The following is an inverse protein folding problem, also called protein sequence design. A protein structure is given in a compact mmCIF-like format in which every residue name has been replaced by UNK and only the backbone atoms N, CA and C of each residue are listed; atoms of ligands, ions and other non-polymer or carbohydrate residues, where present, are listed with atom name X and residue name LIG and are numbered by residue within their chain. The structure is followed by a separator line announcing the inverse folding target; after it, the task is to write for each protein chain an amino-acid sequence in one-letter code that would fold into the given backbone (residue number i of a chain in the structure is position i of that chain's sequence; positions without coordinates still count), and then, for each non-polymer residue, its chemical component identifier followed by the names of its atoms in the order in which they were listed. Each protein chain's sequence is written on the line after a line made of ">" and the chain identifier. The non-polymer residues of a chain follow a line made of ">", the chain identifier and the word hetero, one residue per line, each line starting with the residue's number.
data_IF_972161856128
#
_entry.id   IF_972161856128
#
_cell.length_a   1.000
_cell.length_b   1.000
_cell.length_c   1.000
_cell.angle_alpha   90.00
_cell.angle_beta   90.00
_cell.angle_gamma   90.00
#
_symmetry.space_group_name_H-M   'P 1'
#
loop_
_entity.id
_entity.type
_entity.pdbx_description
1 polymer ?
#
# COMPACT_ATOMS: atom_id res chain seq x y z
N UNK A 1 -12.44 0.34 14.75
CA UNK A 1 -11.80 1.13 13.95
C UNK A 1 -12.42 1.56 12.89
N UNK A 2 -12.66 3.33 13.25
CA UNK A 2 -13.77 3.84 12.16
C UNK A 2 -13.67 3.30 10.57
N UNK A 3 -12.15 2.63 10.24
CA UNK A 3 -12.31 2.28 8.83
C UNK A 3 -12.97 0.73 8.89
N UNK A 4 -13.07 0.27 10.02
CA UNK A 4 -13.98 -1.43 10.09
C UNK A 4 -15.32 -0.62 9.89
N UNK A 5 -15.82 -0.04 10.38
CA UNK A 5 -17.24 0.87 10.45
C UNK A 5 -17.49 0.78 8.78
N UNK A 6 -16.65 1.20 7.64
CA UNK A 6 -17.14 2.00 6.68
C UNK A 6 -16.97 3.82 6.58
N UNK A 7 -16.30 3.83 7.55
CA UNK A 7 -16.30 5.56 8.25
C UNK A 7 -14.74 6.06 6.93
N UNK A 8 -13.97 5.11 6.64
CA UNK A 8 -12.95 5.60 6.27
C UNK A 8 -12.33 5.09 5.22
N UNK A 9 -12.12 5.28 3.65
CA UNK A 9 -11.64 4.58 2.40
C UNK A 9 -9.96 4.49 2.88
N UNK A 10 -9.77 3.18 2.67
CA UNK A 10 -8.50 2.48 2.57
C UNK A 10 -7.67 2.12 1.28
N UNK A 11 -6.93 3.04 0.83
CA UNK A 11 -5.96 2.95 -0.41
C UNK A 11 -5.07 2.05 -0.43
N UNK A 12 -5.72 0.85 -1.19
CA UNK A 12 -4.33 -0.27 -1.00
C UNK A 12 -3.49 -0.35 -2.62
N UNK A 13 -2.21 0.11 -2.47
CA UNK A 13 -1.59 0.12 -3.79
C UNK A 13 -1.10 -1.64 -4.41
N UNK A 14 -1.35 -1.28 -5.90
CA UNK A 14 -1.43 -2.97 -6.04
C UNK A 14 -0.02 -3.52 -6.36
N UNK A 15 0.47 -3.07 -5.79
CA UNK A 15 2.38 -3.01 -5.79
C UNK A 15 2.81 -4.16 -4.80
N UNK A 16 1.68 -3.49 -3.48
CA UNK A 16 1.23 -4.31 -1.83
C UNK A 16 0.73 -5.87 -2.20
N UNK A 17 -0.12 -6.17 -2.98
CA UNK A 17 -0.72 -7.08 -3.20
C UNK A 17 0.09 -7.73 -4.40
N UNK A 18 0.50 -7.62 -5.19
CA UNK A 18 1.89 -8.10 -5.85
C UNK A 18 3.21 -8.89 -4.78
N UNK A 19 3.59 -7.65 -3.95
CA UNK A 19 4.43 -8.27 -3.07
C UNK A 19 3.64 -9.50 -1.83
N UNK A 20 2.44 -9.61 -1.31
CA UNK A 20 2.05 -10.47 -1.14
C UNK A 20 1.51 -11.69 -1.45
N UNK A 21 1.32 -11.62 -2.61
CA UNK A 21 1.53 -12.62 -3.65
C UNK A 21 3.25 -13.46 -4.15
N UNK A 22 4.07 -12.53 -3.82
CA UNK A 22 5.55 -13.00 -4.08
C UNK A 22 5.95 -13.51 -2.55
N UNK A 23 5.20 -13.02 -1.46
CA UNK A 23 5.75 -13.75 -0.22
C UNK A 23 5.09 -15.09 0.01
N UNK A 24 3.84 -15.15 -0.58
CA UNK A 24 3.37 -16.23 -0.77
C UNK A 24 3.35 -17.14 -1.37
N UNK A 25 4.10 -17.23 -2.20
CA UNK A 25 4.87 -18.37 -3.36
C UNK A 25 6.36 -18.50 -2.66
N UNK A 26 6.45 -17.45 -2.15
CA UNK A 26 8.27 -18.15 -1.45
C UNK A 26 8.03 -18.82 -0.10
N UNK A 27 6.66 -19.13 0.35
CA UNK A 27 6.46 -19.61 1.65
C UNK A 27 7.16 -18.77 2.99
N UNK A 28 7.10 -17.57 2.67
CA UNK A 28 7.79 -16.73 3.86
C UNK A 28 6.12 -16.20 4.84
N UNK A 29 5.36 -16.15 4.07
CA UNK A 29 3.95 -15.89 5.14
C UNK A 29 2.83 -17.12 4.75
N UNK A 30 1.79 -17.30 5.62
CA UNK A 30 0.61 -18.31 5.09
C UNK A 30 -0.40 -17.37 5.11
N UNK A 31 -0.82 -16.71 3.93
CA UNK A 31 -2.23 -16.45 3.59
C UNK A 31 -2.47 -16.76 2.14
N UNK A 32 -3.83 -16.75 2.60
CA UNK A 32 -4.92 -17.45 0.80
C UNK A 32 -5.00 -16.06 0.08
N UNK A 33 -3.99 -15.93 -1.00
CA UNK A 33 -4.26 -14.68 -1.58
C UNK A 33 -5.73 -14.73 -2.49
N UNK A 34 -6.25 -15.69 -2.73
CA UNK A 34 -7.41 -15.99 -3.35
C UNK A 34 -8.44 -15.47 -2.49
N UNK A 35 -8.55 -15.71 -1.40
CA UNK A 35 -9.65 -15.17 -0.04
C UNK A 35 -9.13 -13.59 0.36
N UNK A 36 -8.00 -12.86 0.40
CA UNK A 36 -7.56 -11.18 0.25
C UNK A 36 -8.18 -10.90 -0.92
N UNK A 37 -8.15 -11.38 -2.13
CA UNK A 37 -8.62 -10.30 -3.36
C UNK A 37 -10.01 -10.73 -3.38
N UNK A 38 -10.80 -11.61 -2.78
CA UNK A 38 -12.51 -12.33 -2.25
C UNK A 38 -12.77 -10.74 -1.93
N UNK A 39 -11.92 -10.53 -0.68
CA UNK A 39 -12.60 -9.89 0.55
C UNK A 39 -12.87 -8.29 0.37
N UNK A 40 -11.19 -8.16 -0.72
CA UNK A 40 -11.08 -6.79 -1.23
C UNK A 40 -12.37 -6.32 -2.09
N UNK A 41 -12.66 -7.35 -3.64
CA UNK A 41 -14.03 -7.09 -4.16
C UNK A 41 -15.16 -7.00 -3.47
N UNK A 42 -15.61 -7.25 -2.14
CA UNK A 42 -16.82 -7.63 -1.55
C UNK A 42 -16.61 -6.26 -1.17
N UNK A 43 -15.59 -6.06 -0.09
CA UNK A 43 -15.61 -4.64 0.58
C UNK A 43 -15.80 -3.42 -0.48
N UNK A 44 -16.80 -2.70 -0.03
CA UNK A 44 -16.68 -0.99 -0.24
C UNK A 44 -16.04 0.05 -0.05
N UNK A 45 -14.60 -0.21 1.46
CA UNK A 45 -13.94 0.69 1.81
C UNK A 45 -12.48 0.32 1.38
N UNK A 46 -12.29 -0.80 0.47
CA UNK A 46 -10.75 -0.44 0.32
C UNK A 46 -10.92 -0.63 -0.62
N UNK A 47 -10.04 0.06 -1.47
CA UNK A 47 -10.09 1.07 -3.05
C UNK A 47 -8.35 0.33 -3.44
N UNK A 48 -8.47 -0.76 -4.32
CA UNK A 48 -6.72 -0.66 -5.06
C UNK A 48 -6.26 -0.16 -5.92
N UNK A 49 -5.17 0.61 -6.05
CA UNK A 49 -5.12 1.65 -6.99
C UNK A 49 -3.72 1.37 -7.35
N UNK A 50 -4.00 1.12 -8.61
CA UNK A 50 -3.10 0.48 -9.60
C UNK A 50 -1.57 1.90 -9.90
N UNK A 51 -0.58 0.79 -10.04
CA UNK A 51 0.69 1.68 -10.30
C UNK A 51 1.02 2.41 -11.83
N UNK A 52 0.70 3.49 -11.76
CA UNK A 52 -0.07 4.54 -13.07
C UNK A 52 1.60 5.07 -13.12
N UNK A 53 1.57 5.95 -14.53
CA UNK A 53 2.49 6.89 -14.82
C UNK A 53 2.56 7.99 -14.10
N UNK A 54 1.41 7.94 -13.50
CA UNK A 54 1.80 9.65 -12.65
C UNK A 54 2.91 9.22 -11.48
N UNK A 55 2.51 7.59 -10.97
CA UNK A 55 3.37 7.73 -9.98
C UNK A 55 4.62 7.09 -10.13
N UNK A 56 4.62 6.73 -11.31
CA UNK A 56 6.06 6.33 -12.50
C UNK A 56 6.89 8.00 -12.18
N UNK A 57 6.28 9.03 -12.57
CA UNK A 57 7.24 10.29 -12.16
C UNK A 57 7.53 10.66 -11.07
N UNK A 58 7.15 10.60 -9.84
CA UNK A 58 7.43 10.99 -8.59
C UNK A 58 8.48 9.72 -7.68
N UNK A 59 8.67 8.68 -8.63
CA UNK A 59 9.91 7.57 -8.03
C UNK A 59 11.14 8.47 -7.97
N UNK A 60 11.57 9.10 -9.10
CA UNK A 60 13.14 9.78 -8.55
C UNK A 60 12.79 10.83 -7.76
N UNK A 61 12.34 11.07 -6.90
CA UNK A 61 11.95 12.21 -5.66
C UNK A 61 12.16 11.40 -4.56
N UNK A 62 11.81 10.02 -4.75
CA UNK A 62 11.11 8.98 -3.12
C UNK A 62 12.98 8.00 -3.11
N UNK A 63 13.56 8.65 -1.58
CA UNK A 63 14.77 8.12 -1.59
C UNK A 63 14.34 6.86 -0.66
N UNK A 64 13.85 5.81 -1.37
CA UNK A 64 14.10 4.86 -0.37
C UNK A 64 14.08 3.61 -1.10
N UNK A 65 14.68 2.77 -0.30
CA UNK A 65 16.08 2.03 -0.68
C UNK A 65 15.40 0.94 -1.74
N UNK A 66 13.99 0.12 -1.45
CA UNK A 66 13.50 -0.36 -1.98
C UNK A 66 12.46 0.30 -3.04
N UNK A 67 12.05 -0.93 -3.99
CA UNK A 67 11.10 -0.11 -5.20
C UNK A 67 9.88 0.19 -4.49
N UNK A 68 9.20 -1.40 -4.29
CA UNK A 68 7.96 -1.28 -4.09
C UNK A 68 7.81 -0.54 -2.91
N UNK A 69 8.41 0.04 -2.12
CA UNK A 69 8.11 1.35 -1.21
C UNK A 69 8.42 2.79 -1.26
N UNK A 70 9.26 2.28 -2.44
CA UNK A 70 8.99 3.97 -3.43
C UNK A 70 7.75 4.74 -3.97
N UNK A 71 7.12 3.32 -4.52
CA UNK A 71 5.65 2.76 -5.05
C UNK A 71 4.47 2.93 -3.94
N UNK A 72 4.53 2.39 -2.99
CA UNK A 72 3.95 2.86 -2.15
C UNK A 72 3.13 4.38 -1.39
N UNK A 73 5.01 5.10 -1.07
CA UNK A 73 5.02 6.41 -0.54
C UNK A 73 4.69 7.68 -1.87
N UNK A 74 4.62 7.05 -2.94
CA UNK A 74 4.29 8.02 -3.95
C UNK A 74 2.76 7.74 -4.53
N UNK A 75 2.21 6.43 -4.17
CA UNK A 75 1.27 6.34 -4.31
C UNK A 75 -0.05 7.19 -3.28
N UNK A 76 0.64 7.14 -2.00
CA UNK A 76 0.03 7.95 -1.08
C UNK A 76 0.24 9.57 -0.91
N UNK A 77 1.19 9.72 -1.42
CA UNK A 77 1.76 10.78 -1.59
C UNK A 77 0.58 11.64 -3.06
N UNK A 78 0.44 11.09 -3.95
CA UNK A 78 -0.25 11.32 -5.25
C UNK A 78 -1.60 11.61 -4.77
N UNK A 79 -2.69 10.68 -3.41
CA UNK A 79 -3.40 10.61 -3.42
C UNK A 79 -4.08 11.71 -2.17
N UNK A 80 -2.84 12.31 -1.74
CA UNK A 80 -2.68 13.52 -0.43
C UNK A 80 -3.38 11.91 0.42
N UNK A 81 -3.35 11.01 0.63
CA UNK A 81 -3.70 10.19 2.23
C UNK A 81 -2.22 9.77 3.10
N UNK A 82 -2.77 9.56 4.03
CA UNK A 82 -1.60 8.92 5.32
C UNK A 82 -1.71 7.42 4.98
N UNK A 83 -0.19 7.09 5.65
CA UNK A 83 0.15 6.09 5.35
C UNK A 83 0.10 4.79 6.48
N UNK A 84 -0.45 3.83 6.70
CA UNK A 84 -0.34 2.48 7.77
C UNK A 84 0.56 1.80 7.14
N UNK A 85 1.42 2.02 8.30
CA UNK A 85 3.06 1.46 8.39
C UNK A 85 3.65 1.28 9.38
N UNK A 86 4.24 -0.16 9.55
CA UNK A 86 5.45 -0.20 10.87
C UNK A 86 6.96 0.18 10.24
N UNK A 87 7.01 0.53 8.61
CA UNK A 87 8.47 0.68 7.95
C UNK A 87 9.14 1.69 8.69
N UNK A 88 10.34 1.27 9.57
CA UNK A 88 11.18 2.59 10.47
C UNK A 88 11.84 3.83 9.16
N UNK A 89 12.38 3.44 7.66
CA UNK A 89 12.70 4.09 6.45
C UNK A 89 11.93 4.83 6.37
N UNK A 90 10.21 4.26 5.70
CA UNK A 90 9.37 5.11 5.64
C UNK A 90 8.64 6.26 6.40
N UNK A 91 9.01 5.83 7.80
CA UNK A 91 8.78 6.84 8.98
C UNK A 91 9.86 7.89 9.11
N UNK A 92 10.93 7.81 9.00
CA UNK A 92 12.38 8.19 8.97
C UNK A 92 11.91 9.40 8.37
N UNK A 93 11.51 9.06 6.82
CA UNK A 93 12.03 9.98 5.50
C UNK A 93 11.25 11.61 5.74
N UNK A 94 9.78 10.88 6.65
CA UNK A 94 9.00 12.45 6.66
C UNK A 94 8.37 12.56 5.47
N UNK A 95 8.38 11.75 4.32
CA UNK A 95 7.72 11.99 3.09
C UNK A 95 6.08 11.83 3.00
N UNK A 96 5.33 11.41 3.70
CA UNK A 96 4.28 11.24 3.93
C UNK A 96 3.63 10.83 5.26
N UNK A 97 2.58 11.75 5.63
CA UNK A 97 1.91 11.50 7.20
C UNK A 97 1.46 10.17 7.40
N UNK A 98 2.45 9.45 8.67
CA UNK A 98 2.00 8.04 8.83
C UNK A 98 1.02 7.96 9.89
N UNK A 99 0.24 6.88 10.54
CA UNK A 99 -0.89 6.80 11.21
C UNK A 99 -0.69 5.04 11.71
N UNK A 100 -1.02 4.92 12.86
CA UNK A 100 -1.10 3.62 13.24
C UNK A 100 -2.06 3.29 14.04
#
# INVERSE_FOLDING_TARGET
>A
MSAENGESIIFIPTIVLAECLYLVENGKIELSFNDLIKKLEISNNFVPTSFNFQILKLLPKIELKELHDRVIVATAKLLNAKLITKDKEIIDSGIVEVIW
#
